data_IF_903344858422
#
_entry.id   IF_903344858422
#
_cell.length_a   1.000
_cell.length_b   1.000
_cell.length_c   1.000
_cell.angle_alpha   90.00
_cell.angle_beta   90.00
_cell.angle_gamma   90.00
#
_symmetry.space_group_name_H-M   'P 1'
#
loop_
_entity.id
_entity.type
_entity.pdbx_description
1 polymer ?
#
# COMPACT_ATOMS: atom_id res chain seq x y z
N UNK A 1 -6.70 -12.05 12.26
CA UNK A 1 -6.61 -10.17 12.52
C UNK A 1 -5.62 -10.26 13.46
N UNK A 2 -4.41 -9.66 13.83
CA UNK A 2 -4.04 -8.89 14.70
C UNK A 2 -4.37 -7.50 14.73
N UNK A 3 -5.49 -7.23 15.79
CA UNK A 3 -5.67 -5.62 16.35
C UNK A 3 -5.11 -5.41 17.23
N UNK A 4 -4.03 -4.20 16.81
CA UNK A 4 -3.27 -3.76 17.95
C UNK A 4 -4.60 -2.99 18.79
N UNK A 5 -4.76 -3.47 19.82
CA UNK A 5 -5.96 -2.26 20.94
C UNK A 5 -5.05 -1.18 21.13
N UNK A 6 -5.71 -0.25 20.66
CA UNK A 6 -5.12 1.07 21.35
C UNK A 6 -5.73 1.41 22.65
N UNK A 7 -5.02 1.70 23.70
CA UNK A 7 -5.49 2.33 24.92
C UNK A 7 -6.11 3.48 25.07
N UNK A 8 -6.81 4.29 25.05
CA UNK A 8 -7.70 5.56 25.41
C UNK A 8 -8.03 6.05 26.67
N UNK A 9 -7.64 6.96 27.29
CA UNK A 9 -8.77 7.34 28.04
C UNK A 9 -10.63 7.74 27.16
N UNK A 10 -11.51 7.11 28.09
CA UNK A 10 -12.75 7.04 27.84
C UNK A 10 -13.03 8.98 27.90
N UNK A 11 -13.69 9.50 26.68
CA UNK A 11 -14.18 11.10 26.89
C UNK A 11 -15.18 11.53 28.54
N UNK A 12 -15.86 10.42 28.58
CA UNK A 12 -16.67 10.76 29.65
C UNK A 12 -16.30 10.21 31.03
N UNK A 13 -15.70 9.21 31.58
CA UNK A 13 -15.18 8.95 32.65
C UNK A 13 -13.91 8.58 33.31
N UNK A 14 -13.43 9.27 31.91
CA UNK A 14 -11.32 8.99 32.27
C UNK A 14 -10.43 7.89 32.04
N UNK A 15 -11.25 6.35 32.36
CA UNK A 15 -10.72 5.33 32.40
C UNK A 15 -10.19 4.61 31.32
N UNK A 16 -9.38 4.08 31.15
CA UNK A 16 -8.42 3.31 30.03
C UNK A 16 -9.47 2.64 29.45
N UNK A 17 -9.47 2.47 28.10
CA UNK A 17 -10.49 1.38 27.29
C UNK A 17 -8.91 0.96 26.39
N UNK A 18 -9.55 -0.56 26.28
CA UNK A 18 -8.71 -0.87 24.85
C UNK A 18 -9.56 -0.95 23.50
N UNK A 19 -9.37 -0.60 22.60
CA UNK A 19 -9.87 -0.06 21.32
C UNK A 19 -9.34 -1.22 20.40
N UNK A 20 -10.42 -2.04 19.85
CA UNK A 20 -9.81 -3.17 18.56
C UNK A 20 -9.44 -1.94 17.59
N UNK A 21 -8.38 -2.26 17.01
CA UNK A 21 -7.96 -0.96 15.71
C UNK A 21 -7.41 -2.29 14.59
N UNK A 22 -8.64 -2.67 13.81
CA UNK A 22 -8.67 -3.42 12.51
C UNK A 22 -7.57 -2.47 11.69
N UNK A 23 -6.85 -2.66 11.48
CA UNK A 23 -6.05 -1.88 10.47
C UNK A 23 -6.85 -2.66 8.97
N UNK A 24 -6.70 -3.69 8.81
CA UNK A 24 -7.73 -4.77 7.54
C UNK A 24 -8.84 -5.09 7.72
N UNK A 25 -9.66 -5.07 6.87
CA UNK A 25 -10.90 -6.25 6.94
C UNK A 25 -11.46 -6.86 5.39
N UNK A 26 -10.74 -8.10 5.69
CA UNK A 26 -10.97 -9.04 4.55
C UNK A 26 -12.81 -9.43 4.97
N UNK A 27 -12.95 -9.04 3.48
CA UNK A 27 -14.71 -8.91 3.59
C UNK A 27 -15.23 -10.42 3.02
N UNK A 28 -14.29 -11.70 2.41
CA UNK A 28 -14.02 -12.94 2.28
C UNK A 28 -14.49 -13.45 3.22
N UNK A 29 -13.79 -13.24 4.52
CA UNK A 29 -13.73 -13.92 5.72
C UNK A 29 -14.52 -13.59 6.63
N UNK A 30 -14.81 -12.03 6.70
CA UNK A 30 -15.86 -11.04 7.77
C UNK A 30 -16.76 -10.62 6.69
N UNK A 31 -17.57 -11.18 6.11
CA UNK A 31 -18.62 -10.26 5.65
C UNK A 31 -19.60 -9.61 6.73
N UNK A 32 -19.74 -9.78 7.70
CA UNK A 32 -20.33 -8.60 8.48
C UNK A 32 -19.77 -7.49 8.67
N UNK A 33 -18.50 -7.18 8.61
CA UNK A 33 -17.76 -6.24 8.86
C UNK A 33 -17.90 -5.11 7.91
N UNK A 34 -18.12 -5.85 6.73
CA UNK A 34 -19.09 -5.01 5.56
C UNK A 34 -19.56 -4.28 5.57
N UNK A 35 -20.82 -4.82 6.41
CA UNK A 35 -21.76 -3.99 6.87
C UNK A 35 -21.73 -3.02 8.20
N UNK A 36 -20.60 -3.83 8.91
CA UNK A 36 -20.32 -2.44 10.09
C UNK A 36 -19.47 -1.29 9.32
N UNK A 37 -18.76 -1.58 8.63
CA UNK A 37 -18.44 -0.29 7.71
C UNK A 37 -19.53 0.65 7.25
N UNK A 38 -20.47 -0.30 6.25
CA UNK A 38 -21.40 0.67 5.78
C UNK A 38 -22.33 1.40 6.59
N UNK A 39 -22.69 0.88 8.16
CA UNK A 39 -23.07 1.96 8.96
C UNK A 39 -22.88 2.54 10.13
N UNK A 40 -21.28 2.54 9.93
CA UNK A 40 -20.22 3.33 10.75
C UNK A 40 -19.96 2.88 12.02
N UNK A 41 -20.68 1.09 12.19
CA UNK A 41 -20.46 0.71 13.50
C UNK A 41 -18.88 0.34 13.98
N UNK A 42 -18.09 -0.12 12.41
CA UNK A 42 -16.80 -0.28 12.52
C UNK A 42 -15.99 0.34 13.65
N UNK A 43 -16.57 1.70 13.22
CA UNK A 43 -15.57 2.58 15.10
C UNK A 43 -16.38 2.65 16.12
N UNK A 44 -17.39 2.41 15.58
CA UNK A 44 -18.09 2.11 17.22
C UNK A 44 -17.50 1.55 18.57
N UNK A 45 -17.39 2.60 19.32
CA UNK A 45 -16.76 1.67 21.16
C UNK A 45 -18.05 2.06 22.14
N UNK A 46 -17.82 1.12 22.50
CA UNK A 46 -18.69 1.60 23.93
C UNK A 46 -17.57 1.24 25.63
N UNK A 47 -17.81 2.55 26.04
CA UNK A 47 -17.04 2.12 27.38
C UNK A 47 -17.38 0.95 28.08
N UNK A 48 -16.52 0.08 28.67
CA UNK A 48 -16.43 -0.80 29.74
C UNK A 48 -16.91 -0.44 31.11
N UNK A 49 -16.58 0.74 31.31
CA UNK A 49 -16.70 1.23 32.79
C UNK A 49 -18.14 2.06 33.28
N UNK A 50 -18.70 2.70 31.66
CA UNK A 50 -19.76 3.69 31.83
C UNK A 50 -20.93 3.91 31.12
N UNK A 51 -19.99 2.52 29.61
CA UNK A 51 -21.15 2.64 28.99
C UNK A 51 -21.72 3.78 27.53
N UNK A 52 -20.62 4.88 27.74
CA UNK A 52 -20.15 5.47 26.94
C UNK A 52 -19.94 5.06 25.72
N UNK A 53 -20.61 5.85 24.73
CA UNK A 53 -20.66 5.38 23.08
C UNK A 53 -19.33 6.29 22.32
N UNK A 54 -18.85 6.53 21.84
CA UNK A 54 -17.94 6.82 21.29
C UNK A 54 -17.93 6.73 19.73
N UNK A 55 -17.25 7.21 18.41
CA UNK A 55 -16.86 6.77 17.23
C UNK A 55 -15.31 6.96 17.04
N UNK A 56 -14.51 6.67 16.95
CA UNK A 56 -13.15 6.63 16.38
C UNK A 56 -12.68 6.34 14.90
N UNK A 57 -12.30 7.25 14.53
CA UNK A 57 -12.18 7.19 12.81
C UNK A 57 -10.70 6.93 13.43
N UNK A 58 -10.38 5.66 12.16
CA UNK A 58 -8.95 5.84 11.82
C UNK A 58 -8.91 4.83 10.91
N UNK A 59 -7.21 5.00 10.28
CA UNK A 59 -6.98 4.36 8.49
C UNK A 59 -7.67 2.84 8.52
N UNK A 60 -8.15 2.16 7.40
CA UNK A 60 -8.73 1.16 7.45
C UNK A 60 -8.57 0.39 6.05
N UNK A 61 -8.04 -0.76 5.83
CA UNK A 61 -7.97 -1.32 4.66
C UNK A 61 -9.81 -2.02 4.35
N UNK A 62 -10.11 -1.83 3.02
CA UNK A 62 -11.08 -2.67 2.75
C UNK A 62 -10.38 -3.71 1.41
N UNK A 63 -10.43 -4.89 2.09
CA UNK A 63 -9.86 -5.94 1.20
C UNK A 63 -10.69 -7.48 0.87
N UNK A 64 -11.19 -7.23 -0.62
CA UNK A 64 -11.52 -8.04 -1.35
C UNK A 64 -11.18 -9.38 -2.27
N UNK A 65 -10.50 -10.16 -1.93
CA UNK A 65 -9.50 -11.03 -2.46
C UNK A 65 -10.49 -11.76 -3.64
N UNK A 66 -11.69 -11.79 -3.52
CA UNK A 66 -12.24 -12.72 -4.69
C UNK A 66 -12.70 -11.41 -5.73
N UNK A 67 -12.60 -9.70 -5.95
CA UNK A 67 -12.85 -9.07 -7.06
C UNK A 67 -11.36 -8.44 -6.94
N UNK A 68 -10.43 -9.13 -6.36
CA UNK A 68 -8.89 -8.69 -6.63
C UNK A 68 -8.79 -6.61 -6.06
N UNK A 69 -9.71 -6.30 -5.17
CA UNK A 69 -9.78 -4.99 -4.48
C UNK A 69 -9.14 -4.87 -3.18
N UNK A 70 -8.48 -3.53 -3.05
CA UNK A 70 -7.85 -3.25 -2.13
C UNK A 70 -8.71 -1.47 -2.32
N UNK A 71 -9.21 -1.40 -1.06
CA UNK A 71 -9.52 0.37 -1.12
C UNK A 71 -8.78 0.71 0.65
N UNK A 72 -7.93 1.74 0.72
CA UNK A 72 -7.31 1.80 1.84
C UNK A 72 -8.15 3.99 2.27
N UNK A 73 -8.65 3.70 3.42
CA UNK A 73 -9.13 5.07 3.73
C UNK A 73 -7.83 5.02 4.91
N UNK A 74 -7.18 6.58 4.23
CA UNK A 74 -5.72 6.77 5.14
C UNK A 74 -6.07 8.62 5.44
N UNK A 75 -5.34 8.84 6.19
CA UNK A 75 -5.39 9.91 6.79
C UNK A 75 -4.81 10.86 5.82
N UNK A 76 -3.84 10.45 4.86
CA UNK A 76 -2.70 11.10 4.22
C UNK A 76 -2.31 10.24 2.96
N UNK A 77 -1.56 10.51 1.93
CA UNK A 77 -0.95 10.01 1.10
C UNK A 77 0.34 8.95 1.33
N UNK A 78 1.10 9.70 2.19
CA UNK A 78 2.64 9.32 3.08
C UNK A 78 1.70 8.02 3.64
N UNK A 79 1.11 7.90 5.00
CA UNK A 79 0.44 6.54 5.47
C UNK A 79 0.12 5.60 4.31
N UNK A 80 -0.95 6.15 3.33
CA UNK A 80 -1.01 5.28 2.12
C UNK A 80 0.19 4.54 1.83
N UNK A 81 1.76 5.66 1.08
CA UNK A 81 2.41 4.75 0.75
C UNK A 81 3.09 3.62 1.86
N UNK A 82 3.12 3.85 3.12
CA UNK A 82 3.52 3.17 4.02
C UNK A 82 2.43 1.72 4.32
N UNK A 83 1.20 2.19 4.16
CA UNK A 83 0.68 0.78 4.25
C UNK A 83 0.55 -0.33 3.06
N UNK A 84 1.26 0.52 1.61
CA UNK A 84 1.35 -0.58 0.23
C UNK A 84 2.23 -1.14 0.23
N UNK A 85 3.59 -0.12 1.08
CA UNK A 85 4.86 -0.55 0.63
C UNK A 85 5.37 -2.04 1.32
N UNK A 86 4.32 -2.41 2.46
CA UNK A 86 4.45 -3.73 3.11
C UNK A 86 3.58 -4.89 2.51
N UNK A 87 2.71 -4.33 1.48
CA UNK A 87 1.69 -5.41 0.93
C UNK A 87 2.43 -5.90 -0.67
N UNK A 88 3.32 -4.63 -1.30
CA UNK A 88 4.13 -4.78 -2.35
C UNK A 88 5.25 -5.70 -2.49
N UNK A 89 6.01 -6.14 -0.76
CA UNK A 89 7.07 -6.82 -0.81
C UNK A 89 7.14 -8.18 -1.24
N UNK A 90 5.65 -8.94 -1.64
CA UNK A 90 5.26 -10.10 -1.81
C UNK A 90 4.88 -10.61 -3.18
N UNK A 91 4.79 -9.50 -4.10
CA UNK A 91 4.55 -9.58 -5.28
C UNK A 91 2.79 -9.91 -5.50
N UNK A 92 2.21 -10.03 -4.29
CA UNK A 92 0.69 -11.10 -4.15
C UNK A 92 -0.50 -9.53 -5.08
N UNK A 93 -0.04 -8.30 -4.55
CA UNK A 93 -1.16 -7.62 -5.02
C UNK A 93 -0.88 -6.83 -6.62
N UNK A 94 -0.08 -7.05 -7.21
CA UNK A 94 -0.19 -6.27 -8.44
C UNK A 94 -1.11 -7.00 -9.95
N UNK A 95 -1.78 -7.55 -9.50
CA UNK A 95 -2.79 -7.45 -10.46
C UNK A 95 -4.58 -7.07 -9.71
N UNK A 96 -4.00 -6.40 -8.66
CA UNK A 96 -5.34 -5.98 -7.54
C UNK A 96 -5.43 -4.68 -7.78
N UNK A 97 -6.91 -4.36 -8.05
CA UNK A 97 -7.26 -2.47 -7.99
C UNK A 97 -6.93 -2.11 -6.38
N UNK A 98 -5.81 -1.70 -6.60
CA UNK A 98 -5.37 -0.37 -5.74
C UNK A 98 -6.33 0.53 -5.38
N UNK A 99 -7.02 1.52 -4.38
CA UNK A 99 -7.42 2.82 -4.09
C UNK A 99 -7.49 3.54 -3.28
N UNK A 100 -6.67 4.97 -3.06
CA UNK A 100 -6.84 5.73 -2.00
C UNK A 100 -7.61 6.70 -2.08
N UNK A 101 -8.16 6.44 -0.44
CA UNK A 101 -9.44 7.42 -0.08
C UNK A 101 -8.87 8.33 1.23
N UNK A 102 -8.77 9.41 1.07
CA UNK A 102 -8.37 10.47 1.67
C UNK A 102 -9.64 10.67 3.39
N UNK A 103 -10.91 10.14 2.57
CA UNK A 103 -12.24 10.95 3.66
C UNK A 103 -13.18 9.51 2.96
N UNK A 104 -13.80 9.35 4.81
CA UNK A 104 -14.68 8.09 4.68
C UNK A 104 -15.80 7.93 3.73
N UNK A 105 -16.56 8.89 3.44
CA UNK A 105 -17.37 8.97 2.50
C UNK A 105 -17.19 8.46 0.98
N UNK A 106 -15.61 9.07 0.51
CA UNK A 106 -14.99 8.30 -0.48
C UNK A 106 -15.07 6.87 -0.30
N UNK A 107 -14.26 6.31 0.57
CA UNK A 107 -14.22 4.75 0.86
C UNK A 107 -15.59 3.73 0.75
N UNK A 108 -16.32 4.61 1.39
CA UNK A 108 -17.55 3.82 1.46
C UNK A 108 -17.95 3.78 0.08
N UNK A 109 -18.26 5.00 -0.73
CA UNK A 109 -18.58 5.39 -1.95
C UNK A 109 -18.02 4.13 -2.91
N UNK A 110 -16.46 4.34 -3.09
CA UNK A 110 -15.87 3.29 -3.91
C UNK A 110 -16.49 1.77 -3.32
N UNK A 111 -16.61 1.42 -2.10
CA UNK A 111 -17.12 -0.16 -1.97
C UNK A 111 -18.68 -0.43 -2.74
N UNK A 112 -18.96 0.75 -2.69
CA UNK A 112 -20.49 0.77 -3.19
C UNK A 112 -20.41 0.47 -4.69
N UNK A 113 -19.12 1.40 -5.52
CA UNK A 113 -19.04 1.49 -6.64
C UNK A 113 -18.62 -0.34 -7.39
N UNK A 114 -17.73 -0.67 -6.52
CA UNK A 114 -16.90 -2.43 -7.08
C UNK A 114 -18.64 -3.25 -6.92
N UNK A 115 -18.97 -2.88 -5.60
CA UNK A 115 -20.02 -4.16 -5.29
C UNK A 115 -21.31 -4.02 -6.56
N UNK A 116 -21.44 -2.87 -7.58
CA UNK A 116 -21.90 -2.59 -8.79
C UNK A 116 -21.49 -2.83 -9.80
N UNK A 117 -20.47 -3.98 -9.97
CA UNK A 117 -19.60 -3.87 -10.73
C UNK A 117 -19.20 -2.82 -11.64
N UNK A 118 -18.77 -1.51 -11.34
CA UNK A 118 -18.70 -0.30 -11.87
C UNK A 118 -17.20 -0.17 -11.94
N UNK A 119 -16.51 0.59 -12.63
CA UNK A 119 -15.52 1.05 -12.71
C UNK A 119 -15.47 2.47 -11.89
N UNK A 120 -14.98 2.56 -11.22
CA UNK A 120 -14.38 3.90 -10.08
C UNK A 120 -13.98 5.10 -10.69
N UNK A 121 -13.49 4.96 -11.82
CA UNK A 121 -12.92 6.07 -12.63
C UNK A 121 -14.34 6.21 -13.82
N UNK A 122 -15.12 5.68 -14.24
CA UNK A 122 -16.13 6.07 -15.24
C UNK A 122 -17.19 6.91 -14.17
N UNK A 123 -17.19 6.47 -12.88
CA UNK A 123 -17.87 6.87 -11.71
C UNK A 123 -17.65 8.11 -11.94
N UNK A 124 -16.14 8.50 -11.44
CA UNK A 124 -15.65 9.96 -11.37
C UNK A 124 -15.65 10.98 -12.33
N UNK A 125 -15.94 10.63 -13.78
CA UNK A 125 -16.06 11.25 -15.23
C UNK A 125 -17.65 11.81 -15.00
N UNK A 126 -18.59 10.85 -14.50
CA UNK A 126 -20.59 10.93 -14.23
C UNK A 126 -20.73 11.94 -13.26
N UNK A 127 -19.76 11.67 -12.16
CA UNK A 127 -20.25 12.53 -10.91
C UNK A 127 -19.80 14.13 -11.36
N UNK A 128 -18.39 14.35 -12.31
CA UNK A 128 -17.91 15.68 -12.80
C UNK A 128 -18.81 16.09 -13.57
N UNK A 129 -19.23 15.52 -14.60
CA UNK A 129 -20.24 15.93 -15.36
C UNK A 129 -21.58 16.59 -14.95
N UNK A 130 -21.97 15.67 -13.98
CA UNK A 130 -23.35 15.94 -13.22
C UNK A 130 -23.01 17.06 -12.69
N UNK A 131 -21.70 17.46 -12.01
CA UNK A 131 -21.65 18.68 -11.21
C UNK A 131 -21.39 19.61 -11.79
N UNK A 132 -20.78 19.51 -12.85
CA UNK A 132 -20.70 21.01 -13.82
C UNK A 132 -22.27 20.96 -14.58
N UNK A 133 -23.15 20.32 -14.76
CA UNK A 133 -24.52 20.68 -15.03
C UNK A 133 -25.49 21.39 -14.11
N UNK A 134 -25.21 20.40 -12.77
CA UNK A 134 -25.69 21.38 -11.86
C UNK A 134 -25.09 22.27 -11.29
N UNK A 135 -23.96 22.72 -11.32
CA UNK A 135 -23.57 24.56 -11.36
C UNK A 135 -23.84 24.97 -12.24
N UNK A 136 -24.14 24.97 -13.28
CA UNK A 136 -24.67 25.75 -14.52
C UNK A 136 -26.44 26.10 -14.31
N UNK A 137 -27.24 24.77 -13.94
CA UNK A 137 -28.42 25.04 -13.36
C UNK A 137 -28.57 26.01 -12.20
N UNK A 138 -27.50 25.85 -11.27
CA UNK A 138 -27.95 26.34 -10.25
C UNK A 138 -26.70 27.24 -9.70
N UNK A 139 -25.95 28.16 -10.40
CA UNK A 139 -24.87 29.18 -10.05
C UNK A 139 -24.59 29.53 -9.08
N UNK A 140 -25.64 29.91 -8.09
CA UNK A 140 -25.26 30.37 -6.83
C UNK A 140 -25.51 29.08 -5.84
N UNK A 141 -25.15 27.76 -6.02
CA UNK A 141 -25.02 26.77 -4.79
C UNK A 141 -24.10 26.71 -4.19
N UNK A 142 -22.99 27.41 -4.04
CA UNK A 142 -22.33 27.37 -3.14
C UNK A 142 -21.35 26.08 -3.53
N UNK A 143 -20.79 26.00 -2.51
CA UNK A 143 -19.61 24.23 -2.64
C UNK A 143 -20.97 23.29 -2.97
N UNK A 144 -20.36 22.03 -3.80
CA UNK A 144 -21.37 20.99 -4.24
C UNK A 144 -20.47 20.14 -4.36
N UNK A 145 -21.15 19.06 -3.69
CA UNK A 145 -19.92 17.85 -3.97
C UNK A 145 -21.05 16.39 -4.47
N UNK A 146 -20.55 15.52 -5.42
CA UNK A 146 -21.28 14.26 -6.09
C UNK A 146 -20.73 13.20 -5.45
N UNK A 147 -21.69 12.38 -4.97
CA UNK A 147 -21.30 11.13 -4.58
C UNK A 147 -22.44 9.75 -5.35
N UNK A 148 -21.57 9.03 -5.59
CA UNK A 148 -22.36 7.53 -6.00
C UNK A 148 -22.84 7.10 -4.81
N UNK A 149 -24.24 6.89 -4.78
CA UNK A 149 -25.47 6.04 -3.58
C UNK A 149 -26.05 4.83 -4.38
N UNK A 150 -25.72 3.97 -3.82
CA UNK A 150 -26.69 2.31 -4.34
C UNK A 150 -27.64 2.21 -3.39
N UNK A 151 -27.56 2.47 -2.37
CA UNK A 151 -28.47 2.11 -1.17
C UNK A 151 -29.46 1.29 -1.15
N UNK A 152 -30.52 2.32 -2.26
CA UNK A 152 -31.55 1.91 -2.60
C UNK A 152 -31.93 1.48 -3.87
N UNK A 153 -31.43 2.50 -4.58
CA UNK A 153 -31.43 2.39 -6.27
C UNK A 153 -29.62 2.77 -6.55
N UNK A 154 -29.26 2.67 -7.91
CA UNK A 154 -28.21 3.41 -8.34
C UNK A 154 -28.43 5.32 -8.38
N UNK A 155 -27.80 5.76 -8.17
CA UNK A 155 -28.03 7.31 -8.28
C UNK A 155 -26.89 7.99 -7.97
N UNK A 156 -26.75 9.48 -8.36
CA UNK A 156 -25.57 10.50 -8.30
C UNK A 156 -26.76 11.50 -7.47
N UNK A 157 -25.87 11.67 -5.92
CA UNK A 157 -26.63 12.85 -5.00
C UNK A 157 -25.44 13.75 -4.66
N UNK A 158 -26.04 14.69 -5.34
CA UNK A 158 -25.85 15.99 -5.09
C UNK A 158 -25.73 16.56 -3.69
N UNK A 159 -25.07 16.59 -3.22
CA UNK A 159 -24.52 17.64 -1.56
C UNK A 159 -24.43 19.68 -2.01
N UNK A 160 -25.03 20.13 -1.69
CA UNK A 160 -25.20 21.57 -2.26
C UNK A 160 -25.12 22.38 -0.82
N UNK A 161 -24.20 23.21 -0.41
CA UNK A 161 -24.43 24.50 0.42
C UNK A 161 -25.63 25.39 0.76
N UNK A 162 -26.43 25.44 -0.85
CA UNK A 162 -27.21 26.51 -0.45
C UNK A 162 -29.18 25.69 -1.51
N UNK A 163 -28.67 24.50 -1.47
CA UNK A 163 -29.80 23.84 -2.57
C UNK A 163 -29.86 22.58 -1.62
N UNK A 164 -29.36 22.04 -1.03
CA UNK A 164 -29.30 20.81 0.16
C UNK A 164 -28.69 19.57 -0.91
N UNK A 165 -29.59 18.59 -0.52
CA UNK A 165 -29.59 17.51 -1.44
C UNK A 165 -30.63 17.14 -2.61
N UNK A 166 -30.14 16.75 -3.96
CA UNK A 166 -30.51 16.47 -4.58
C UNK A 166 -30.21 15.13 -5.32
N UNK A 167 -30.73 14.01 -5.54
CA UNK A 167 -30.60 12.90 -6.29
C UNK A 167 -30.96 12.70 -7.97
N UNK A 168 -30.02 12.04 -8.37
CA UNK A 168 -30.18 11.99 -10.06
C UNK A 168 -30.12 10.69 -9.89
N UNK A 169 -30.99 10.00 -10.57
CA UNK A 169 -31.07 8.78 -11.08
C UNK A 169 -29.74 8.27 -12.41
N UNK A 170 -29.19 7.06 -11.54
CA UNK A 170 -28.09 6.74 -12.49
C UNK A 170 -28.66 6.49 -14.06
N UNK A 171 -27.65 6.85 -14.89
CA UNK A 171 -28.05 6.51 -16.33
C UNK A 171 -26.91 5.00 -17.01
N UNK A 172 -27.81 4.21 -17.02
CA UNK A 172 -27.33 3.09 -17.56
C UNK A 172 -26.50 3.27 -18.97
N UNK A 173 -27.61 3.70 -19.81
CA UNK A 173 -27.33 4.12 -21.11
C UNK A 173 -25.87 4.73 -21.37
N UNK A 174 -25.92 5.79 -20.30
CA UNK A 174 -24.17 6.60 -20.10
C UNK A 174 -23.25 6.10 -20.15
N UNK A 175 -23.15 5.38 -18.82
CA UNK A 175 -22.22 4.35 -18.46
C UNK A 175 -21.78 3.18 -19.46
N UNK A 176 -22.95 2.64 -20.00
CA UNK A 176 -22.24 1.62 -21.33
C UNK A 176 -21.50 2.16 -22.76
N UNK A 177 -22.33 3.42 -22.72
CA UNK A 177 -21.17 4.20 -23.96
C UNK A 177 -20.08 4.51 -23.64
N UNK A 178 -19.85 5.25 -22.49
CA UNK A 178 -18.73 5.74 -22.12
C UNK A 178 -17.78 4.56 -21.38
N UNK A 179 -18.20 2.83 -21.37
CA UNK A 179 -16.99 2.08 -20.56
C UNK A 179 -17.09 1.69 -22.52
N UNK A 180 -17.38 1.70 -23.68
CA UNK A 180 -17.17 1.27 -24.80
C UNK A 180 -16.75 2.17 -25.59
N UNK A 181 -16.19 3.45 -24.99
CA UNK A 181 -15.62 4.20 -25.78
C UNK A 181 -14.22 3.80 -26.00
N UNK A 182 -13.50 3.65 -27.40
CA UNK A 182 -11.98 2.74 -27.59
C UNK A 182 -10.87 3.83 -26.79
N UNK A 183 -11.15 4.95 -26.51
CA UNK A 183 -10.53 5.84 -26.31
C UNK A 183 -10.30 5.57 -24.40
N UNK A 184 -11.47 5.85 -24.06
CA UNK A 184 -11.79 4.97 -22.31
C UNK A 184 -11.37 3.95 -22.10
N UNK A 185 -12.10 2.87 -23.06
CA UNK A 185 -11.08 1.83 -22.81
C UNK A 185 -9.45 1.42 -22.93
N UNK A 186 -8.61 2.42 -23.80
CA UNK A 186 -7.43 2.56 -23.98
C UNK A 186 -7.09 2.96 -22.42
N UNK A 187 -7.43 3.79 -22.14
CA UNK A 187 -6.88 5.01 -21.08
C UNK A 187 -7.10 3.64 -19.40
N UNK A 188 -8.53 3.28 -19.31
CA UNK A 188 -8.90 1.93 -18.41
C UNK A 188 -7.86 0.81 -18.07
N UNK A 189 -7.38 0.38 -19.34
CA UNK A 189 -6.68 -0.89 -19.07
C UNK A 189 -5.01 -0.21 -18.67
N UNK A 190 -4.66 0.97 -19.23
CA UNK A 190 -3.27 1.34 -19.13
C UNK A 190 -2.96 2.07 -17.97
N UNK A 191 -3.69 2.63 -17.31
CA UNK A 191 -3.76 3.57 -15.99
C UNK A 191 -4.36 2.24 -14.74
N UNK A 192 -3.05 2.32 -14.04
CA UNK A 192 -3.55 1.76 -12.79
C UNK A 192 -3.13 2.61 -11.56
N UNK A 193 -3.68 3.86 -11.34
CA UNK A 193 -3.08 4.59 -10.41
C UNK A 193 -4.01 4.16 -9.56
N UNK A 194 -3.76 4.92 -8.43
CA UNK A 194 -4.50 4.27 -7.07
C UNK A 194 -5.62 5.50 -6.59
N UNK A 195 -4.69 6.41 -7.51
CA UNK A 195 -5.62 7.96 -6.92
C UNK A 195 -6.46 8.22 -8.01
N UNK A 196 -7.93 8.07 -7.75
CA UNK A 196 -9.18 8.14 -8.63
C UNK A 196 -10.07 9.77 -7.80
N UNK A 197 -9.79 11.05 -7.74
CA UNK A 197 -9.94 12.26 -7.31
C UNK A 197 -10.51 13.10 -8.03
N UNK A 198 -10.73 14.56 -8.00
CA UNK A 198 -11.07 15.51 -8.58
C UNK A 198 -10.07 15.93 -9.71
N UNK A 199 -8.58 15.42 -9.38
CA UNK A 199 -7.62 15.58 -10.26
C UNK A 199 -7.07 14.91 -10.88
N UNK A 200 -7.30 13.63 -10.97
CA UNK A 200 -7.27 12.75 -11.84
C UNK A 200 -8.27 12.65 -13.14
N UNK A 201 -9.68 13.23 -12.53
CA UNK A 201 -10.79 13.73 -13.85
C UNK A 201 -10.14 14.92 -14.36
N UNK A 202 -9.52 15.50 -14.21
CA UNK A 202 -8.93 17.04 -15.11
C UNK A 202 -8.23 16.10 -16.10
N UNK A 203 -7.01 15.31 -15.30
CA UNK A 203 -6.11 14.28 -16.33
C UNK A 203 -6.56 13.90 -17.40
N UNK A 204 -7.90 12.48 -16.57
CA UNK A 204 -8.30 12.04 -17.88
C UNK A 204 -9.00 12.87 -19.01
N UNK A 205 -9.42 13.87 -18.94
CA UNK A 205 -10.61 15.07 -19.94
C UNK A 205 -9.18 15.65 -20.88
N UNK A 206 -8.36 15.33 -20.30
CA UNK A 206 -6.78 15.74 -21.10
C UNK A 206 -5.90 14.88 -21.99
N UNK A 207 -6.45 13.73 -21.52
CA UNK A 207 -5.63 12.36 -21.45
C UNK A 207 -4.21 12.48 -21.85
N UNK A 208 -3.92 13.55 -20.28
CA UNK A 208 -2.42 13.21 -20.03
C UNK A 208 -2.36 13.22 -18.99
N UNK A 209 -2.51 11.39 -18.53
CA UNK A 209 -2.04 10.45 -17.65
C UNK A 209 -0.35 9.81 -17.98
N UNK A 210 0.23 10.18 -17.26
CA UNK A 210 1.54 9.30 -16.99
C UNK A 210 1.37 7.83 -16.75
N UNK A 211 2.07 6.78 -17.93
CA UNK A 211 2.46 5.68 -17.79
C UNK A 211 3.45 5.61 -17.83
N UNK A 212 4.16 4.94 -16.72
CA UNK A 212 5.41 4.45 -16.50
C UNK A 212 5.64 3.12 -18.02
N UNK A 213 7.05 3.15 -18.95
CA UNK A 213 7.17 1.86 -19.57
C UNK A 213 8.79 1.78 -19.26
N UNK A 214 9.33 0.79 -19.22
CA UNK A 214 10.15 0.32 -19.29
C UNK A 214 10.57 -0.61 -20.35
N UNK A 215 11.61 -0.51 -21.23
CA UNK A 215 12.47 -1.13 -22.41
C UNK A 215 13.30 -1.76 -21.49
N UNK A 216 13.41 -3.49 -22.03
CA UNK A 216 13.69 -4.86 -21.22
C UNK A 216 14.64 -5.44 -22.36
N UNK A 217 15.32 -5.65 -22.00
CA UNK A 217 16.37 -6.53 -23.23
C UNK A 217 15.88 -7.89 -22.71
N UNK A 218 15.47 -8.58 -23.49
CA UNK A 218 15.02 -9.90 -23.60
C UNK A 218 14.95 -11.00 -24.80
N UNK A 219 15.70 -12.23 -24.30
CA UNK A 219 15.76 -13.00 -25.78
C UNK A 219 16.20 -12.53 -26.58
N UNK A 220 17.71 -11.22 -26.66
CA UNK A 220 18.22 -10.48 -27.96
C UNK A 220 17.21 -9.59 -28.38
N UNK A 221 16.02 -9.10 -27.88
CA UNK A 221 15.35 -8.20 -28.67
C UNK A 221 14.82 -6.96 -27.50
N UNK A 222 14.83 -5.39 -27.42
CA UNK A 222 14.63 -4.23 -26.65
C UNK A 222 13.00 -3.94 -26.88
N UNK A 223 12.29 -4.07 -26.24
CA UNK A 223 10.73 -4.26 -26.03
C UNK A 223 10.41 -3.48 -25.17
N UNK A 224 9.10 -2.78 -25.23
CA UNK A 224 8.61 -1.54 -24.33
C UNK A 224 7.45 -2.68 -23.80
N UNK A 225 7.79 -2.63 -22.56
CA UNK A 225 6.73 -3.41 -21.33
C UNK A 225 6.09 -2.06 -20.40
N UNK A 226 4.58 -1.65 -19.88
CA UNK A 226 4.50 -1.20 -18.79
C UNK A 226 4.70 -2.00 -17.05
N UNK A 227 4.67 -0.77 -16.70
CA UNK A 227 5.15 -1.08 -15.30
C UNK A 227 3.22 -0.57 -14.45
N UNK A 228 3.28 -1.03 -13.47
CA UNK A 228 1.78 -1.12 -12.62
C UNK A 228 2.36 -0.13 -12.11
N UNK A 229 1.61 0.83 -11.75
CA UNK A 229 1.86 2.62 -10.77
C UNK A 229 2.53 1.80 -9.07
N UNK A 230 2.10 0.44 -9.37
CA UNK A 230 2.54 -0.04 -7.60
C UNK A 230 3.78 -0.75 -7.96
N UNK A 231 4.21 -0.85 -9.19
CA UNK A 231 5.57 -1.74 -9.02
C UNK A 231 6.98 -0.63 -9.14
N UNK A 232 7.61 -0.81 -8.22
CA UNK A 232 9.40 -0.15 -8.42
C UNK A 232 9.87 -1.02 -8.87
N UNK A 233 10.31 0.10 -9.86
CA UNK A 233 11.72 -0.53 -11.02
C UNK A 233 12.71 0.35 -10.86
N UNK A 234 13.46 -0.54 -11.65
CA UNK A 234 15.36 0.56 -11.40
C UNK A 234 15.75 0.38 -12.37
N UNK A 235 17.02 0.83 -13.13
CA UNK A 235 17.68 0.15 -14.10
C UNK A 235 18.77 -0.87 -13.66
N UNK A 236 18.68 -2.34 -14.79
CA UNK A 236 19.40 -3.03 -14.45
C UNK A 236 18.69 -4.44 -13.60
N UNK A 237 17.39 -4.20 -13.21
CA UNK A 237 16.37 -5.29 -12.70
C UNK A 237 16.23 -6.03 -13.81
N UNK A 238 16.02 -7.20 -13.16
CA UNK A 238 15.63 -8.50 -13.89
C UNK A 238 14.30 -8.53 -14.11
N UNK A 239 13.34 -8.97 -14.79
CA UNK A 239 11.57 -9.04 -14.93
C UNK A 239 11.16 -10.03 -15.73
N UNK A 240 10.10 -10.33 -15.37
CA UNK A 240 9.24 -11.71 -16.10
C UNK A 240 8.56 -10.71 -16.54
N UNK A 241 8.76 -11.18 -17.81
CA UNK A 241 7.53 -10.53 -19.26
C UNK A 241 7.25 -11.85 -20.00
N UNK A 242 6.00 -11.49 -20.82
CA UNK A 242 5.64 -12.23 -21.90
C UNK A 242 6.36 -11.95 -22.82
N UNK A 243 6.98 -12.77 -23.77
CA UNK A 243 7.61 -12.38 -25.23
C UNK A 243 7.13 -13.30 -26.02
N UNK A 244 6.70 -13.01 -27.35
CA UNK A 244 6.42 -13.84 -28.50
C UNK A 244 5.35 -14.97 -27.88
N UNK A 245 4.64 -14.82 -26.72
CA UNK A 245 3.12 -15.66 -25.77
C UNK A 245 4.06 -16.46 -25.08
N UNK A 246 5.18 -16.89 -24.85
CA UNK A 246 6.12 -17.46 -24.10
C UNK A 246 6.17 -16.28 -22.44
N UNK A 247 6.72 -16.94 -21.54
CA UNK A 247 7.47 -16.24 -20.34
C UNK A 247 8.60 -16.58 -20.40
N UNK A 248 9.08 -15.11 -20.04
CA UNK A 248 11.18 -15.23 -20.31
C UNK A 248 11.04 -14.49 -19.02
N UNK A 249 12.57 -14.13 -18.54
CA UNK A 249 13.73 -12.91 -18.29
C UNK A 249 13.90 -12.07 -18.60
N UNK A 250 14.23 -11.10 -18.85
CA UNK A 250 14.64 -10.06 -19.30
C UNK A 250 15.54 -9.09 -18.16
N UNK A 251 16.15 -8.03 -18.36
CA UNK A 251 16.35 -6.77 -17.88
C UNK A 251 16.36 -5.42 -18.25
N UNK A 252 15.78 -4.78 -17.38
CA UNK A 252 15.15 -3.47 -17.83
C UNK A 252 16.51 -2.55 -18.00
N UNK A 253 17.11 -1.97 -19.25
CA UNK A 253 17.71 -1.16 -19.68
C UNK A 253 17.51 0.67 -19.05
N UNK A 254 16.36 0.68 -20.06
CA UNK A 254 15.94 1.99 -19.80
C UNK A 254 14.69 2.63 -18.79
N UNK A 255 14.37 3.19 -18.23
CA UNK A 255 13.21 3.66 -17.59
C UNK A 255 12.38 5.12 -18.52
N UNK A 256 11.07 4.93 -18.97
CA UNK A 256 10.32 6.11 -19.62
C UNK A 256 9.32 6.61 -19.44
N UNK A 257 8.96 7.79 -19.09
CA UNK A 257 7.41 7.92 -19.44
C UNK A 257 6.51 8.02 -20.59
N UNK A 258 5.47 8.25 -20.70
CA UNK A 258 4.84 8.37 -21.93
C UNK A 258 3.18 8.90 -21.67
N UNK A 259 2.28 9.87 -22.07
CA UNK A 259 0.84 9.54 -21.94
C UNK A 259 0.01 8.38 -22.20
N UNK A 260 -0.76 8.59 -21.74
CA UNK A 260 -1.57 7.15 -21.91
C UNK A 260 -2.05 7.28 -23.61
N UNK A 261 -2.55 7.82 -23.81
CA UNK A 261 -3.06 7.99 -25.46
C UNK A 261 -1.72 7.49 -26.28
N UNK A 262 -0.38 7.52 -26.28
CA UNK A 262 0.64 7.96 -27.20
C UNK A 262 1.30 6.18 -26.54
N UNK A 263 0.73 5.90 -25.53
CA UNK A 263 0.87 4.01 -25.24
C UNK A 263 0.49 3.29 -26.30
N UNK A 264 1.38 2.34 -27.13
CA UNK A 264 1.22 1.27 -28.50
C UNK A 264 -0.05 0.22 -27.81
N UNK A 265 -0.91 0.15 -28.94
CA UNK A 265 -2.26 -0.92 -28.18
C UNK A 265 -1.44 -2.22 -28.31
N UNK A 266 -1.50 -2.79 -27.12
CA UNK A 266 -1.32 -4.33 -26.87
C UNK A 266 0.24 -4.24 -26.48
N UNK A 267 0.51 -3.30 -26.17
CA UNK A 267 1.91 -2.96 -25.11
C UNK A 267 1.80 -3.93 -23.81
N UNK A 268 2.48 -4.68 -23.57
CA UNK A 268 2.01 -5.99 -22.64
C UNK A 268 2.57 -5.02 -20.72
N UNK A 269 1.86 -5.37 -19.52
CA UNK A 269 2.34 -4.92 -18.27
C UNK A 269 4.07 -6.05 -18.11
N UNK A 270 5.08 -5.61 -17.09
CA UNK A 270 5.83 -6.57 -17.00
C UNK A 270 4.80 -7.38 -16.16
N UNK A 271 5.44 -8.98 -15.82
CA UNK A 271 4.39 -9.69 -14.78
C UNK A 271 5.22 -9.74 -13.73
N UNK A 272 6.85 -9.82 -13.35
CA UNK A 272 7.17 -9.56 -12.30
C UNK A 272 8.41 -8.88 -12.08
N UNK A 273 8.73 -8.10 -10.86
CA UNK A 273 9.85 -7.67 -10.93
C UNK A 273 11.05 -8.72 -9.57
N UNK A 274 12.37 -9.63 -10.33
CA UNK A 274 12.46 -10.13 -9.83
C UNK A 274 13.78 -9.62 -8.73
N UNK A 275 14.13 -9.65 -8.15
CA UNK A 275 14.46 -8.90 -7.19
C UNK A 275 16.44 -9.62 -7.28
N UNK A 276 17.36 -8.64 -8.02
CA UNK A 276 18.79 -8.95 -8.18
C UNK A 276 19.85 -8.60 -7.02
N UNK A 277 20.53 -9.48 -6.87
CA UNK A 277 21.06 -9.99 -5.79
C UNK A 277 22.71 -9.55 -6.57
N UNK A 278 23.24 -8.19 -6.51
CA UNK A 278 24.81 -8.13 -6.86
C UNK A 278 25.98 -8.68 -6.13
N UNK A 279 26.64 -9.08 -6.83
CA UNK A 279 28.22 -10.17 -6.25
C UNK A 279 28.46 -8.85 -4.89
N UNK A 280 28.11 -7.81 -5.29
CA UNK A 280 28.60 -6.63 -3.87
C UNK A 280 27.67 -6.74 -2.42
N UNK A 281 26.69 -7.34 -2.60
CA UNK A 281 26.00 -7.53 -1.37
C UNK A 281 26.35 -8.63 -0.55
N UNK A 282 27.09 -9.28 -1.13
CA UNK A 282 27.31 -10.64 -0.28
C UNK A 282 28.74 -9.78 0.68
N UNK A 283 29.39 -8.75 0.33
CA UNK A 283 30.44 -8.17 0.65
C UNK A 283 29.98 -7.73 1.95
N UNK A 284 29.06 -6.95 2.03
CA UNK A 284 27.61 -5.90 2.84
C UNK A 284 27.61 -6.99 3.60
N UNK A 285 26.74 -7.82 3.57
CA UNK A 285 26.55 -8.93 4.27
C UNK A 285 27.97 -9.40 5.59
N UNK A 286 28.23 -9.95 4.59
CA UNK A 286 29.72 -10.70 5.53
C UNK A 286 30.32 -9.54 6.71
N UNK A 287 30.71 -8.06 6.32
CA UNK A 287 31.01 -6.85 6.91
C UNK A 287 29.80 -6.69 8.11
N UNK A 288 28.60 -6.73 8.01
CA UNK A 288 27.53 -6.51 8.91
C UNK A 288 27.13 -7.48 10.00
N UNK A 289 27.68 -9.07 9.49
CA UNK A 289 28.21 -9.99 10.50
C UNK A 289 29.97 -9.93 10.93
N UNK A 290 30.78 -9.73 10.88
CA UNK A 290 31.93 -9.58 11.62
C UNK A 290 32.04 -8.33 12.24
N UNK A 291 30.83 -7.07 12.24
CA UNK A 291 30.89 -6.32 12.72
C UNK A 291 29.99 -6.37 14.30
N UNK A 292 28.88 -7.54 13.92
CA UNK A 292 28.02 -7.96 14.89
C UNK A 292 28.87 -8.84 16.19
N UNK A 293 29.59 -9.59 15.60
CA UNK A 293 31.12 -10.13 16.46
C UNK A 293 31.85 -9.01 16.92
N UNK A 294 32.30 -8.27 16.60
CA UNK A 294 33.20 -7.39 16.92
C UNK A 294 32.32 -6.42 18.09
N UNK A 295 30.67 -6.00 18.06
CA UNK A 295 30.31 -5.48 19.07
C UNK A 295 29.96 -6.15 20.22
N UNK A 296 30.09 -7.81 20.12
CA UNK A 296 29.78 -8.69 21.29
C UNK A 296 30.86 -9.03 21.67
N UNK A 297 32.37 -8.90 20.82
CA UNK A 297 33.34 -8.94 21.56
C UNK A 297 33.77 -8.34 22.39
N UNK A 298 34.70 -8.10 23.49
CA UNK A 298 35.43 -7.77 23.89
C UNK A 298 36.32 -6.78 23.94
N UNK A 299 36.14 -6.14 22.31
CA UNK A 299 37.34 -6.23 21.77
C UNK A 299 36.78 -4.94 20.90
N UNK A 300 37.05 -3.81 21.08
CA UNK A 300 37.16 -2.30 20.84
C UNK A 300 35.78 -1.34 20.32
N UNK A 301 35.61 -0.95 20.81
CA UNK A 301 34.66 0.52 19.88
C UNK A 301 34.23 0.57 18.74
N UNK A 302 33.23 0.29 18.24
CA UNK A 302 33.04 0.03 16.73
C UNK A 302 32.02 1.65 17.23
N UNK A 303 32.58 3.03 15.88
CA UNK A 303 31.86 4.07 16.14
C UNK A 303 30.73 3.82 15.50
N UNK A 304 29.06 4.41 16.13
CA UNK A 304 28.18 3.97 16.14
C UNK A 304 27.73 4.30 13.96
N UNK A 305 28.54 5.26 14.36
CA UNK A 305 28.71 5.81 12.44
C UNK A 305 28.72 4.69 11.20
N UNK A 306 30.08 3.62 11.44
CA UNK A 306 30.40 3.08 11.00
C UNK A 306 29.50 1.30 10.90
N UNK A 307 28.96 1.65 11.83
CA UNK A 307 27.93 0.38 11.66
C UNK A 307 26.65 0.69 10.87
N UNK A 308 25.94 2.52 11.17
CA UNK A 308 24.93 2.58 10.67
C UNK A 308 25.45 2.79 8.95
N UNK A 309 26.41 3.44 8.33
CA UNK A 309 26.78 3.16 7.32
C UNK A 309 27.21 1.97 6.49
N UNK A 310 27.41 0.71 7.48
CA UNK A 310 27.44 -0.75 6.76
C UNK A 310 25.89 -1.45 6.91
N UNK A 311 24.71 -0.50 7.94
CA UNK A 311 23.26 -0.81 7.75
C UNK A 311 22.41 -0.60 6.45
N UNK A 312 22.97 0.78 6.09
CA UNK A 312 22.61 2.02 5.05
C UNK A 312 22.61 0.90 3.99
N UNK A 313 23.81 0.13 3.29
CA UNK A 313 23.83 -0.61 2.37
C UNK A 313 23.85 -2.09 2.42
N UNK A 314 23.11 -2.16 3.49
CA UNK A 314 22.52 -3.90 3.85
C UNK A 314 21.83 -3.91 3.10
N UNK A 315 21.19 -5.23 1.98
CA UNK A 315 20.44 -5.84 2.16
C UNK A 315 19.94 -6.71 3.16
N UNK A 316 18.34 -6.34 2.98
CA UNK A 316 17.80 -7.55 4.32
C UNK A 316 16.46 -8.35 4.31
N UNK A 317 16.56 -9.45 4.16
CA UNK A 317 15.17 -10.31 4.14
C UNK A 317 14.11 -10.81 5.35
N UNK A 318 12.93 -10.35 5.16
CA UNK A 318 12.01 -10.57 6.42
C UNK A 318 11.30 -11.70 5.74
N UNK A 319 10.64 -12.91 6.89
CA UNK A 319 9.85 -13.67 6.63
C UNK A 319 7.85 -12.68 6.69
N UNK A 320 7.45 -12.91 5.56
CA UNK A 320 5.81 -12.83 5.32
C UNK A 320 5.38 -13.73 5.74
N UNK A 321 4.36 -14.18 6.36
CA UNK A 321 3.10 -14.71 6.14
C UNK A 321 1.90 -14.58 5.88
N UNK A 322 1.53 -15.41 4.77
CA UNK A 322 -0.05 -15.20 4.54
C UNK A 322 -0.93 -15.59 5.74
N UNK A 323 -1.43 -14.29 6.24
CA UNK A 323 -2.37 -13.90 7.17
C UNK A 323 -3.46 -13.10 6.17
N UNK A 324 -4.83 -14.19 5.90
CA UNK A 324 -5.73 -13.99 5.65
C UNK A 324 -5.87 -13.44 4.03
N UNK A 325 -4.81 -13.94 3.11
CA UNK A 325 -4.50 -12.95 1.71
C UNK A 325 -3.92 -12.15 1.92
N UNK A 326 -3.16 -11.83 2.71
CA UNK A 326 -2.29 -10.67 2.97
C UNK A 326 -1.21 -11.07 3.64
N UNK A 327 0.04 -10.58 3.12
CA UNK A 327 0.99 -10.97 3.70
C UNK A 327 1.87 -10.12 4.76
N UNK A 328 1.45 -10.48 6.01
CA UNK A 328 2.17 -9.73 7.12
C UNK A 328 3.25 -9.79 7.43
N UNK A 329 4.39 -9.46 8.09
CA UNK A 329 5.05 -10.01 8.70
C UNK A 329 5.66 -10.43 9.79
N UNK A 330 6.09 -11.35 9.87
CA UNK A 330 6.60 -12.56 11.41
C UNK A 330 6.73 -11.38 12.21
N UNK A 331 6.51 -11.98 13.90
CA UNK A 331 6.92 -10.99 14.94
C UNK A 331 7.51 -12.00 15.73
N UNK A 332 8.36 -11.99 16.07
CA UNK A 332 9.03 -12.79 17.89
C UNK A 332 8.61 -11.60 19.17
N UNK A 333 8.02 -12.09 19.56
CA UNK A 333 7.93 -11.34 21.22
C UNK A 333 8.31 -11.51 22.07
N UNK A 334 9.36 -11.17 22.83
CA UNK A 334 10.21 -10.94 24.24
C UNK A 334 8.96 -11.05 25.52
N UNK A 335 9.05 -12.37 25.77
CA UNK A 335 7.67 -12.89 26.89
C UNK A 335 8.49 -11.86 28.52
N UNK A 336 9.68 -11.89 28.22
CA UNK A 336 9.90 -10.68 29.55
C UNK A 336 9.73 -9.22 29.66
N UNK A 337 9.93 -8.81 28.14
CA UNK A 337 9.44 -7.11 28.53
C UNK A 337 8.43 -7.10 27.55
N UNK A 338 7.56 -7.70 26.93
CA UNK A 338 6.21 -7.75 26.32
C UNK A 338 6.16 -6.99 24.69
N UNK A 339 7.61 -6.77 24.48
CA UNK A 339 8.09 -6.14 22.82
C UNK A 339 8.10 -7.23 21.98
N UNK A 340 7.35 -6.47 21.37
CA UNK A 340 7.97 -7.04 19.77
C UNK A 340 8.82 -6.60 18.82
N UNK A 341 9.31 -7.87 18.07
CA UNK A 341 10.03 -7.66 16.68
C UNK A 341 9.83 -8.21 15.77
N UNK A 342 10.46 -7.36 14.56
CA UNK A 342 10.33 -8.18 13.16
C UNK A 342 11.76 -8.83 12.97
N UNK A 343 11.74 -9.93 12.91
CA UNK A 343 13.00 -10.84 12.64
C UNK A 343 13.36 -10.46 11.04
N UNK A 344 14.69 -10.03 10.68
CA UNK A 344 14.97 -9.40 9.90
C UNK A 344 16.47 -10.53 9.73
N UNK A 345 16.93 -11.08 8.25
CA UNK A 345 18.13 -11.82 8.34
C UNK A 345 18.99 -10.98 6.79
N UNK A 346 19.87 -11.04 7.38
CA UNK A 346 21.02 -10.82 6.34
C UNK A 346 21.42 -11.53 5.14
N UNK A 347 21.45 -12.83 5.08
CA UNK A 347 21.57 -14.43 4.57
C UNK A 347 20.05 -14.88 4.36
N UNK A 348 20.93 -14.90 3.10
CA UNK A 348 18.90 -15.66 2.13
C UNK A 348 19.09 -17.21 2.56
N UNK A 349 20.17 -17.63 2.14
CA UNK A 349 20.25 -19.37 2.55
C UNK A 349 19.76 -19.68 4.25
N UNK A 350 19.93 -18.70 5.11
CA UNK A 350 20.02 -18.58 6.82
C UNK A 350 18.30 -18.53 6.66
N UNK A 351 17.45 -17.74 6.04
CA UNK A 351 16.11 -17.67 5.96
C UNK A 351 15.36 -18.13 5.87
N UNK A 352 15.44 -19.08 4.56
CA UNK A 352 15.30 -19.79 3.85
C UNK A 352 15.25 -21.51 4.52
N UNK A 353 16.13 -21.63 5.59
CA UNK A 353 16.77 -22.14 6.27
C UNK A 353 15.49 -22.49 7.88
N UNK A 354 14.74 -21.41 7.92
CA UNK A 354 14.13 -21.33 9.34
C UNK A 354 13.03 -21.40 8.84
N UNK A 355 12.60 -20.49 7.93
CA UNK A 355 10.90 -20.82 7.75
C UNK A 355 10.73 -21.18 6.31
N UNK A 356 9.54 -21.84 6.36
CA UNK A 356 9.30 -22.94 5.04
C UNK A 356 8.60 -22.59 4.11
N UNK A 357 8.21 -23.33 2.96
CA UNK A 357 7.62 -23.05 1.76
C UNK A 357 6.16 -21.96 2.24
N UNK A 358 5.61 -21.94 3.35
CA UNK A 358 4.52 -21.01 3.99
C UNK A 358 4.42 -19.81 3.84
N UNK A 359 5.77 -19.45 4.05
CA UNK A 359 6.26 -18.16 4.07
C UNK A 359 6.71 -17.15 2.81
N UNK A 360 6.53 -16.24 2.71
CA UNK A 360 7.10 -15.39 1.79
C UNK A 360 8.15 -14.58 1.56
N UNK A 361 9.35 -14.75 1.61
CA UNK A 361 10.37 -14.17 1.86
C UNK A 361 10.82 -12.61 1.12
N UNK A 362 10.18 -11.74 1.64
CA UNK A 362 10.96 -10.28 1.31
C UNK A 362 11.86 -9.68 1.44
N UNK A 363 12.17 -9.27 0.31
CA UNK A 363 13.47 -8.74 -0.06
C UNK A 363 13.78 -7.04 -0.14
N UNK A 364 14.54 -6.05 0.68
CA UNK A 364 14.69 -5.15 0.65
C UNK A 364 15.95 -3.92 1.14
N UNK A 365 16.73 -3.00 0.81
CA UNK A 365 17.39 -2.48 1.20
C UNK A 365 16.83 -1.94 2.68
N UNK A 366 17.85 -2.39 4.13
CA UNK A 366 17.63 -2.39 5.11
C UNK A 366 17.17 -0.82 5.20
N UNK A 367 17.29 0.55 4.75
CA UNK A 367 17.31 1.34 4.99
C UNK A 367 15.79 1.92 4.51
N UNK A 368 15.21 1.47 2.68
CA UNK A 368 13.39 1.46 2.73
C UNK A 368 12.77 1.02 3.61
N UNK A 369 13.50 -0.22 4.88
CA UNK A 369 12.58 -1.27 5.53
C UNK A 369 12.39 0.40 7.23
N UNK A 370 13.44 0.82 7.35
CA UNK A 370 13.31 1.72 8.73
C UNK A 370 12.21 2.69 7.74
N UNK A 371 12.29 2.91 6.67
CA UNK A 371 11.22 4.64 6.60
C UNK A 371 10.16 3.64 6.38
N UNK A 372 9.99 2.88 6.15
CA UNK A 372 8.51 2.13 5.92
C UNK A 372 7.44 2.02 7.14
N UNK A 373 8.06 2.55 8.01
CA UNK A 373 6.95 2.36 9.54
C UNK A 373 6.26 1.61 9.96
N UNK A 374 6.50 -0.20 9.44
CA UNK A 374 5.86 -1.17 9.65
C UNK A 374 5.25 -1.22 11.01
N UNK A 375 4.10 -0.99 10.77
CA UNK A 375 2.60 -1.35 11.46
C UNK A 375 3.31 -2.09 12.81
N UNK A 376 2.78 -1.96 14.09
CA UNK A 376 3.49 -0.65 15.14
C UNK A 376 4.14 -2.11 15.98
N UNK A 377 5.63 -2.38 15.51
CA UNK A 377 6.79 -3.44 16.44
C UNK A 377 7.74 -2.35 16.95
N UNK A 378 8.17 -2.51 17.87
CA UNK A 378 8.97 -2.39 19.06
C UNK A 378 10.50 -1.96 18.21
N UNK A 379 10.73 -2.54 16.96
CA UNK A 379 11.79 -2.26 16.24
C UNK A 379 11.49 -3.98 15.65
N UNK A 380 13.79 -4.11 15.02
CA UNK A 380 14.05 -5.29 14.38
C UNK A 380 14.77 -6.50 15.24
N UNK A 381 14.81 -7.53 14.88
CA UNK A 381 15.81 -8.26 15.37
C UNK A 381 16.53 -8.96 14.33
N UNK A 382 17.75 -8.56 14.17
CA UNK A 382 19.23 -8.97 13.27
C UNK A 382 19.48 -10.13 13.51
N UNK A 383 19.43 -11.58 12.39
CA UNK A 383 20.02 -12.69 12.78
C UNK A 383 19.41 -13.46 13.77
N UNK A 384 17.86 -13.54 14.32
CA UNK A 384 17.55 -13.88 15.72
C UNK A 384 17.65 -15.22 15.93
N UNK A 385 18.42 -16.28 15.06
CA UNK A 385 18.68 -17.63 15.10
C UNK A 385 20.11 -17.81 14.95
N UNK A 386 20.91 -16.97 15.02
CA UNK A 386 22.14 -17.37 15.41
C UNK A 386 22.60 -16.58 16.77
N UNK A 387 24.07 -17.21 17.08
CA UNK A 387 24.55 -17.07 18.06
C UNK A 387 24.64 -16.11 19.23
N UNK A 388 24.55 -14.78 18.26
CA UNK A 388 24.20 -13.06 18.61
C UNK A 388 22.94 -12.82 18.42
N UNK A 389 21.76 -12.24 19.26
CA UNK A 389 21.29 -11.45 19.07
C UNK A 389 21.23 -10.01 19.01
N UNK A 390 20.62 -9.32 17.92
CA UNK A 390 21.26 -7.93 18.03
C UNK A 390 19.93 -7.22 17.55
N UNK A 391 18.94 -6.52 18.88
CA UNK A 391 17.32 -5.89 18.88
C UNK A 391 18.26 -4.36 18.41
N UNK A 392 17.57 -4.23 17.02
CA UNK A 392 17.34 -2.24 16.29
C UNK A 392 16.30 -2.16 17.13
N UNK A 393 16.27 -1.41 18.47
CA UNK A 393 15.00 -0.87 19.13
C UNK A 393 14.58 0.41 18.45
N UNK A 394 13.26 1.11 18.75
CA UNK A 394 13.07 2.23 18.74
C UNK A 394 14.11 3.60 19.22
N UNK A 395 15.17 3.62 20.01
CA UNK A 395 16.12 4.05 20.32
C UNK A 395 17.11 4.27 19.49
N UNK A 396 17.68 3.01 18.99
CA UNK A 396 18.94 2.63 17.81
C UNK A 396 18.39 3.49 16.86
N UNK A 397 17.06 3.08 16.24
CA UNK A 397 16.15 3.33 14.90
C UNK A 397 16.13 5.40 15.10
N UNK A 398 15.94 5.77 16.50
CA UNK A 398 16.10 7.10 16.58
C UNK A 398 17.06 7.77 16.10
N UNK A 399 18.35 7.21 16.62
CA UNK A 399 19.71 7.48 16.51
C UNK A 399 20.07 7.41 14.98
N UNK A 400 19.73 6.22 14.33
CA UNK A 400 20.06 6.14 12.71
C UNK A 400 19.45 7.66 11.99
N UNK A 401 17.98 7.59 12.39
CA UNK A 401 17.44 8.90 11.89
C UNK A 401 18.14 9.94 11.39
N UNK A 402 19.01 10.54 13.08
CA UNK A 402 19.66 11.81 13.47
C UNK A 402 21.05 11.71 12.48
N UNK A 403 21.74 10.10 12.53
CA UNK A 403 22.73 10.21 11.74
C UNK A 403 22.33 10.85 9.96
N UNK A 404 21.55 10.31 9.75
CA UNK A 404 20.89 10.53 8.29
C UNK A 404 20.80 11.88 8.33
N UNK A 405 20.13 12.46 9.39
CA UNK A 405 19.51 13.86 9.33
C UNK A 405 20.68 14.86 9.86
N UNK A 406 22.40 14.25 9.66
CA UNK A 406 23.72 14.99 10.08
C UNK A 406 23.17 15.49 11.23
N UNK A 407 22.12 15.80 12.11
CA UNK A 407 21.92 16.32 13.54
C UNK A 407 22.75 15.62 15.02
N UNK A 408 23.09 14.56 14.92
CA UNK A 408 23.83 13.80 15.70
C UNK A 408 24.97 14.58 15.78
N UNK A 409 25.46 15.27 16.90
CA UNK A 409 26.36 16.08 17.40
C UNK A 409 27.58 14.55 18.08
N UNK A 410 28.70 14.66 17.94
CA UNK A 410 29.46 13.16 18.55
C UNK A 410 29.30 12.98 19.73
#
# INVERSE_FOLDING_TARGET
>A
MRSKNLTLPCESCGQLNAFPHPYIVNVAKEPALKQAIMNDDIFKYECAFCHHVTYYYHSLIYFDPQHKLFICYCENQEEFSHLMALQFLGDHLRDYIIRYCDNYFAFKEKIQIFDHQRDDRLIAIYKDMLLNEFKKTYPDCGRALAYYDSSSQESIVVISDHYGVKCYSFSESWYQSHAANAMLTHVLHYDTSPFVDEHYVKQLYSLNIPIILVRVMVMGQMIDYVVNANDHVHVGDHVEVTCHGEKAIGTISTIHTKEVRDVPHGTKFIQKVIPFVPPYERAAQVAVEHALTDIHGDHQTMQVGAFFQLLENCIVYLPLKDKDGLLMPETMEDRADALSFIPIFTNHDEIISFYDEHYTIAKMPFFDLMHQQLLPVDGYLLNPFSTELFPIDTHLLSLLDAYHQNTLVN
#
